data_IF_786288067273
#
_entry.id   IF_786288067273
#
_cell.length_a   1.000
_cell.length_b   1.000
_cell.length_c   1.000
_cell.angle_alpha   90.00
_cell.angle_beta   90.00
_cell.angle_gamma   90.00
#
_symmetry.space_group_name_H-M   'P 1'
#
loop_
_entity.id
_entity.type
_entity.pdbx_description
1 polymer ?
#
# COMPACT_ATOMS: atom_id res chain seq x y z
N UNK A 1 -15.67 -0.32 8.72
CA UNK A 1 -15.34 0.84 8.39
C UNK A 1 -16.15 1.46 7.52
N UNK A 2 -16.66 3.56 8.21
CA UNK A 2 -17.50 3.87 6.71
C UNK A 2 -16.83 4.29 5.52
N UNK A 3 -17.51 4.12 4.71
CA UNK A 3 -17.11 4.44 3.63
C UNK A 3 -16.74 5.80 3.45
N UNK A 4 -15.70 6.61 2.96
CA UNK A 4 -16.14 8.03 3.28
C UNK A 4 -16.66 8.94 1.31
N UNK A 5 -17.07 9.94 1.75
CA UNK A 5 -18.21 9.67 0.82
C UNK A 5 -17.71 11.54 0.37
N UNK A 6 -17.74 11.73 -0.99
CA UNK A 6 -17.75 12.95 -1.55
C UNK A 6 -15.92 13.81 -1.21
N UNK A 7 -16.34 14.85 -0.87
CA UNK A 7 -15.26 16.18 -0.85
C UNK A 7 -14.36 14.99 0.62
N UNK A 8 -14.89 14.57 1.31
CA UNK A 8 -14.45 13.62 2.46
C UNK A 8 -13.52 12.76 1.73
N UNK A 9 -13.45 12.20 0.99
CA UNK A 9 -12.82 10.95 0.17
C UNK A 9 -11.46 12.00 -0.49
N UNK A 10 -11.96 13.03 -1.07
CA UNK A 10 -10.82 14.30 -1.63
C UNK A 10 -9.69 14.28 -0.75
N UNK A 11 -10.20 15.21 0.32
CA UNK A 11 -9.06 15.70 1.10
C UNK A 11 -8.74 14.34 2.25
N UNK A 12 -9.50 13.56 2.60
CA UNK A 12 -8.33 12.48 2.88
C UNK A 12 -7.27 11.61 2.19
N UNK A 13 -7.31 11.57 0.84
CA UNK A 13 -6.15 11.64 0.14
C UNK A 13 -5.15 12.31 0.08
N UNK A 14 -5.13 14.00 0.22
CA UNK A 14 -4.16 14.66 0.71
C UNK A 14 -3.81 14.91 1.87
N UNK A 15 -4.10 14.21 3.26
CA UNK A 15 -3.70 13.76 4.11
C UNK A 15 -2.69 13.20 3.94
N UNK A 16 -1.49 13.31 5.45
CA UNK A 16 -0.34 12.42 5.45
C UNK A 16 -1.61 10.92 6.17
N UNK A 17 -1.16 9.47 5.39
CA UNK A 17 -1.89 8.64 6.30
C UNK A 17 -1.93 8.72 8.11
N UNK A 18 -2.59 8.54 8.22
CA UNK A 18 -2.95 8.41 9.52
C UNK A 18 -2.20 7.19 10.68
N UNK A 19 -1.52 7.84 11.32
CA UNK A 19 -0.97 6.90 12.02
C UNK A 19 -1.66 5.65 12.28
N UNK A 20 -1.24 4.14 12.21
CA UNK A 20 -0.97 3.01 12.65
C UNK A 20 -2.14 2.97 13.34
N UNK A 21 -3.31 2.21 13.07
CA UNK A 21 -4.84 1.96 14.11
C UNK A 21 -4.14 1.61 15.41
N UNK A 22 -4.57 2.15 16.25
CA UNK A 22 -4.24 1.40 17.79
C UNK A 22 -4.47 0.08 17.94
N UNK A 23 -3.98 -0.65 17.64
CA UNK A 23 -3.89 -2.45 18.02
C UNK A 23 -5.13 -2.95 18.33
N UNK A 24 -5.53 -1.92 19.41
CA UNK A 24 -6.08 -2.49 20.45
C UNK A 24 -7.93 -2.41 20.10
N UNK A 25 -7.86 -2.01 18.13
CA UNK A 25 -8.92 -1.70 17.78
C UNK A 25 -9.35 -2.43 16.22
N UNK A 26 -7.66 -2.73 16.36
CA UNK A 26 -7.94 -3.72 14.91
C UNK A 26 -8.13 -4.77 14.80
N UNK A 27 -8.82 -5.51 13.75
CA UNK A 27 -9.34 -6.56 13.44
C UNK A 27 -8.68 -7.36 12.70
N UNK A 28 -8.03 -8.88 13.06
CA UNK A 28 -7.42 -9.73 12.63
C UNK A 28 -7.76 -9.42 10.69
N UNK A 29 -6.76 -10.09 10.23
CA UNK A 29 -6.65 -10.08 8.63
C UNK A 29 -7.34 -11.26 8.34
N UNK A 30 -7.60 -12.07 9.09
CA UNK A 30 -8.24 -13.76 8.68
C UNK A 30 -10.39 -13.14 9.55
N UNK A 31 -9.89 -12.43 10.41
CA UNK A 31 -11.02 -12.02 10.78
C UNK A 31 -12.04 -11.02 9.78
N UNK A 32 -11.20 -10.68 9.17
CA UNK A 32 -11.82 -9.44 8.29
C UNK A 32 -12.43 -10.13 6.43
N UNK A 33 -11.35 -11.42 6.16
CA UNK A 33 -11.72 -12.13 5.32
C UNK A 33 -13.04 -12.79 5.36
N UNK A 34 -13.14 -13.43 6.85
CA UNK A 34 -14.53 -14.52 7.32
C UNK A 34 -15.30 -13.37 7.06
N UNK A 35 -15.56 -12.30 7.96
CA UNK A 35 -16.88 -11.29 7.55
C UNK A 35 -16.56 -11.13 6.50
N UNK A 36 -15.86 -10.85 5.77
CA UNK A 36 -16.27 -10.31 3.92
C UNK A 36 -17.09 -11.61 3.59
N UNK A 37 -16.20 -12.49 3.63
CA UNK A 37 -17.09 -14.16 3.41
C UNK A 37 -18.95 -14.15 3.36
N UNK A 38 -19.14 -13.83 4.62
CA UNK A 38 -19.95 -14.04 5.85
C UNK A 38 -20.97 -13.28 4.69
N UNK A 39 -20.63 -12.06 4.58
CA UNK A 39 -21.51 -10.87 4.47
C UNK A 39 -21.55 -10.75 2.91
N UNK A 40 -20.75 -11.29 2.11
CA UNK A 40 -20.42 -10.95 0.52
C UNK A 40 -20.62 -10.07 -0.06
N UNK A 41 -19.21 -9.51 0.85
CA UNK A 41 -19.05 -7.76 0.41
C UNK A 41 -17.72 -7.68 -0.35
N UNK A 42 -17.90 -8.85 -0.86
CA UNK A 42 -16.46 -8.80 -1.93
C UNK A 42 -14.77 -8.58 -1.90
N UNK A 43 -13.82 -8.65 -2.70
CA UNK A 43 -12.59 -8.84 -2.13
C UNK A 43 -11.70 -8.22 -0.98
N UNK A 44 -10.96 -8.44 0.17
CA UNK A 44 -10.08 -8.23 0.87
C UNK A 44 -9.20 -7.28 -0.04
N UNK A 45 -8.92 -6.26 -0.04
CA UNK A 45 -7.78 -5.49 -0.72
C UNK A 45 -6.79 -5.01 0.50
N UNK A 46 -5.25 -5.48 0.18
CA UNK A 46 -4.16 -5.21 1.42
C UNK A 46 -3.11 -4.43 0.67
N UNK A 47 -3.04 -3.09 1.09
CA UNK A 47 -1.58 -2.22 0.91
C UNK A 47 -0.50 -2.88 1.73
N UNK A 48 0.37 -3.10 0.75
CA UNK A 48 1.58 -3.37 2.38
C UNK A 48 2.60 -2.31 2.81
N UNK A 49 2.03 -1.16 1.90
CA UNK A 49 2.94 0.22 2.19
C UNK A 49 2.21 1.14 3.12
N UNK A 50 1.33 0.92 3.89
CA UNK A 50 0.62 1.34 4.78
C UNK A 50 0.89 3.11 4.15
N UNK A 51 0.75 3.49 2.93
CA UNK A 51 0.94 4.79 2.82
C UNK A 51 0.98 4.66 0.97
N UNK A 52 0.46 6.08 0.81
CA UNK A 52 1.06 6.14 -0.52
C UNK A 52 2.21 6.59 -0.90
N UNK A 53 2.54 5.87 -1.80
CA UNK A 53 4.14 6.07 -2.85
C UNK A 53 4.05 7.38 -3.94
N UNK A 54 4.77 8.00 -4.19
CA UNK A 54 4.80 8.67 -5.34
C UNK A 54 4.88 7.89 -6.76
N UNK A 55 5.18 6.69 -6.58
CA UNK A 55 5.09 5.73 -7.94
C UNK A 55 6.68 5.43 -8.40
N UNK A 56 7.41 6.39 -7.54
CA UNK A 56 8.83 6.15 -8.72
C UNK A 56 9.64 4.86 -7.71
N UNK A 57 9.65 4.41 -6.54
CA UNK A 57 9.93 3.65 -5.79
C UNK A 57 8.60 2.87 -4.99
N UNK A 58 8.73 1.61 -4.49
CA UNK A 58 8.20 0.66 -3.45
C UNK A 58 9.16 1.06 -1.93
N UNK A 59 7.46 1.68 -1.27
CA UNK A 59 8.19 1.47 0.17
C UNK A 59 8.19 0.00 1.12
N UNK A 60 9.30 -0.23 1.98
CA UNK A 60 9.31 -1.36 2.96
C UNK A 60 8.32 -1.60 3.25
N UNK A 61 7.54 -2.68 2.90
CA UNK A 61 6.11 -3.30 3.56
C UNK A 61 6.03 -3.94 4.71
N UNK A 62 5.22 -3.38 5.15
CA UNK A 62 5.18 -3.89 6.48
C UNK A 62 5.01 -6.00 6.92
N UNK A 63 5.30 -6.32 7.78
CA UNK A 63 5.24 -7.67 7.87
C UNK A 63 3.37 -8.17 8.20
N UNK A 64 3.01 -8.35 7.33
CA UNK A 64 1.32 -8.86 7.57
C UNK A 64 1.05 -10.11 7.61
N UNK A 65 1.62 -11.10 7.07
CA UNK A 65 1.98 -12.39 7.06
C UNK A 65 2.58 -12.79 7.72
N UNK A 66 3.67 -12.43 8.80
CA UNK A 66 4.82 -13.00 9.95
C UNK A 66 3.71 -13.47 10.90
N UNK A 67 2.61 -13.11 11.19
CA UNK A 67 1.29 -13.49 12.14
C UNK A 67 1.03 -14.84 11.77
N UNK A 68 0.71 -16.05 12.07
CA UNK A 68 -0.21 -16.78 11.23
C UNK A 68 -1.39 -16.75 12.01
N UNK A 69 -2.18 -15.73 13.10
CA UNK A 69 -3.37 -15.30 13.10
C UNK A 69 -4.00 -14.46 12.09
N UNK A 70 -3.02 -14.03 11.01
CA UNK A 70 -3.37 -13.34 9.60
C UNK A 70 -3.53 -14.19 7.99
N UNK A 71 -3.02 -15.21 8.37
CA UNK A 71 -3.28 -15.91 7.49
C UNK A 71 -4.43 -16.66 7.24
N UNK A 72 -4.76 -16.85 5.73
CA UNK A 72 -6.44 -17.56 5.62
C UNK A 72 -6.11 -18.55 4.62
N UNK A 73 -5.94 -19.90 5.35
CA UNK A 73 -5.93 -20.64 3.92
C UNK A 73 -7.37 -21.00 2.91
N UNK A 74 -8.38 -20.60 3.52
CA UNK A 74 -9.41 -20.40 2.51
C UNK A 74 -9.55 -19.48 1.60
N UNK A 75 -8.56 -18.57 1.43
CA UNK A 75 -8.37 -17.34 0.64
C UNK A 75 -7.59 -17.67 -0.38
N UNK A 76 -7.57 -16.74 -1.93
CA UNK A 76 -6.46 -17.19 -2.55
C UNK A 76 -5.60 -15.59 -2.19
N UNK A 77 -4.36 -15.41 -2.75
CA UNK A 77 -3.66 -14.26 -3.08
C UNK A 77 -3.23 -14.06 -4.85
N UNK A 78 -3.67 -12.62 -4.76
CA UNK A 78 -3.59 -11.57 -5.57
C UNK A 78 -2.69 -10.92 -5.62
N UNK A 79 -2.17 -10.75 -6.41
CA UNK A 79 -0.60 -9.66 -6.41
C UNK A 79 -1.18 -8.71 -7.52
N UNK A 80 -1.48 -7.28 -7.62
CA UNK A 80 -1.29 -6.15 -8.02
C UNK A 80 -0.24 -5.33 -7.66
N UNK A 81 0.22 -4.70 -8.97
CA UNK A 81 1.04 -3.15 -8.89
C UNK A 81 0.73 -2.58 -9.27
N UNK A 82 0.15 -1.07 -8.70
CA UNK A 82 -0.47 -0.07 -9.38
C UNK A 82 0.80 1.31 -9.71
N UNK A 83 0.63 1.57 -10.68
CA UNK A 83 2.41 2.76 -11.16
C UNK A 83 1.45 3.75 -11.73
N UNK A 84 1.85 4.99 -11.21
CA UNK A 84 1.52 6.26 -11.67
C UNK A 84 3.10 6.26 -12.71
N UNK A 85 3.05 6.56 -13.97
CA UNK A 85 4.25 6.75 -14.92
C UNK A 85 4.91 8.57 -14.21
N UNK A 86 5.64 8.93 -13.50
CA UNK A 86 6.05 9.83 -12.99
C UNK A 86 6.71 11.02 -14.10
N UNK A 87 6.15 10.96 -15.43
CA UNK A 87 6.62 11.99 -16.74
C UNK A 87 6.74 13.34 -16.15
N UNK A 88 5.52 14.32 -15.26
CA UNK A 88 4.66 15.48 -15.44
C UNK A 88 4.49 15.61 -14.15
N UNK A 89 3.24 15.08 -13.58
CA UNK A 89 2.87 15.37 -12.02
C UNK A 89 2.00 13.29 -11.90
N UNK A 90 2.50 13.50 -10.73
CA UNK A 90 1.90 12.27 -10.16
C UNK A 90 0.09 12.77 -9.24
N UNK A 91 -0.48 11.99 -9.53
CA UNK A 91 -1.94 12.29 -8.72
C UNK A 91 -1.80 11.73 -7.14
N UNK A 92 -0.85 10.93 -6.72
CA UNK A 92 -0.60 10.63 -5.13
C UNK A 92 -0.13 12.19 -4.91
N UNK A 93 -1.07 12.60 -3.89
CA UNK A 93 -0.55 13.74 -2.79
C UNK A 93 1.06 13.51 -2.11
N UNK A 94 2.24 14.13 -2.22
CA UNK A 94 3.71 13.16 -1.70
C UNK A 94 3.91 14.31 -0.74
N UNK A 95 4.19 16.25 -1.14
CA UNK A 95 4.66 16.80 -0.13
C UNK A 95 4.13 18.16 -1.16
N UNK A 96 4.11 19.10 0.13
CA UNK A 96 3.60 20.62 -0.78
C UNK A 96 2.61 21.57 0.03
N UNK A 97 1.82 22.25 -0.98
CA UNK A 97 0.78 22.74 -1.22
C UNK A 97 -0.62 22.12 -1.72
N UNK A 98 -1.33 21.25 -0.82
CA UNK A 98 -2.43 20.70 -0.94
C UNK A 98 -3.75 21.52 -2.07
N UNK A 99 -3.77 22.57 -1.95
CA UNK A 99 -4.49 23.36 -2.70
C UNK A 99 -3.80 23.61 -4.32
N UNK A 100 -2.07 23.75 -4.22
CA UNK A 100 -1.75 23.23 -5.87
C UNK A 100 -1.84 22.53 -6.50
N UNK A 101 -1.29 21.52 -5.62
CA UNK A 101 -1.85 19.92 -5.73
C UNK A 101 -3.13 19.70 -6.78
N UNK A 102 -4.34 20.21 -6.18
CA UNK A 102 -5.57 19.37 -6.51
C UNK A 102 -5.84 20.55 -7.85
N UNK A 103 -5.36 21.58 -7.67
CA UNK A 103 -5.23 22.59 -8.75
C UNK A 103 -4.74 22.20 -10.15
N UNK A 104 -3.59 21.75 -9.99
CA UNK A 104 -2.83 20.63 -10.74
C UNK A 104 -3.29 19.55 -11.00
N UNK A 105 -3.61 18.42 -10.36
CA UNK A 105 -4.58 17.42 -10.40
C UNK A 105 -6.09 17.67 -11.54
N UNK A 106 -7.07 18.91 -10.99
CA UNK A 106 -8.06 19.37 -11.99
C UNK A 106 -7.53 19.96 -13.36
N UNK A 107 -6.38 20.57 -13.70
CA UNK A 107 -5.59 20.69 -14.53
C UNK A 107 -5.29 20.13 -15.63
N UNK A 108 -5.20 18.75 -15.12
CA UNK A 108 -4.38 17.24 -16.14
C UNK A 108 -6.00 17.03 -16.79
N UNK A 109 -5.44 16.86 -17.95
CA UNK A 109 -6.38 16.51 -19.48
C UNK A 109 -6.42 15.08 -18.73
N UNK A 110 -5.26 14.13 -18.63
CA UNK A 110 -5.06 12.85 -18.78
C UNK A 110 -4.71 12.27 -17.41
N UNK A 111 -5.02 11.14 -16.74
CA UNK A 111 -4.40 10.41 -15.73
C UNK A 111 -3.71 9.15 -16.18
N UNK A 112 -3.04 8.87 -16.61
CA UNK A 112 -2.52 7.00 -17.17
C UNK A 112 -1.99 6.48 -15.18
N UNK A 113 -2.81 5.03 -14.90
CA UNK A 113 -2.38 4.24 -14.19
C UNK A 113 -2.22 3.07 -14.73
N UNK A 114 -0.80 2.51 -14.23
CA UNK A 114 -0.51 1.32 -15.18
C UNK A 114 -0.82 -0.06 -13.84
N UNK A 115 -1.70 -0.65 -14.37
CA UNK A 115 -1.89 -1.56 -13.78
C UNK A 115 -1.11 -2.74 -14.08
N UNK A 116 -0.46 -3.86 -13.28
CA UNK A 116 0.55 -4.98 -13.56
C UNK A 116 -0.21 -6.35 -12.48
N UNK A 117 -0.58 -7.01 -13.53
CA UNK A 117 -1.10 -8.22 -13.00
C UNK A 117 0.07 -9.47 -12.83
N UNK A 118 0.74 -10.18 -11.49
CA UNK A 118 0.85 -10.66 -11.25
C UNK A 118 -0.06 -12.55 -11.93
N UNK A 119 0.50 -13.16 -12.65
CA UNK A 119 -0.37 -14.27 -13.51
C UNK A 119 -0.37 -15.49 -11.77
N UNK A 120 -1.62 -16.07 -12.09
CA UNK A 120 -1.71 -16.42 -10.96
C UNK A 120 -1.27 -18.35 -11.09
N UNK A 121 -0.30 -18.58 -11.71
CA UNK A 121 0.75 -19.78 -11.25
C UNK A 121 1.44 -19.46 -10.73
N UNK A 122 2.11 -17.91 -10.45
CA UNK A 122 3.37 -17.39 -10.13
C UNK A 122 3.11 -16.55 -8.41
N UNK A 123 2.00 -16.67 -8.68
CA UNK A 123 1.69 -16.16 -7.40
C UNK A 123 1.76 -16.70 -6.04
N UNK A 124 2.48 -16.35 -4.64
CA UNK A 124 2.81 -17.01 -3.29
C UNK A 124 1.52 -16.97 -2.70
N UNK A 125 1.52 -18.43 -2.19
CA UNK A 125 0.35 -19.19 -1.57
C UNK A 125 0.38 -19.87 0.27
N UNK A 126 -0.62 -19.46 0.89
CA UNK A 126 -0.72 -19.67 2.55
C UNK A 126 -0.52 -20.98 2.26
N UNK A 127 0.08 -21.64 3.23
CA UNK A 127 0.22 -22.66 4.32
C UNK A 127 1.57 -23.45 3.61
N UNK A 128 2.14 -22.69 2.50
CA UNK A 128 3.66 -23.15 2.93
C UNK A 128 4.96 -23.24 3.62
N UNK A 129 5.18 -24.01 3.98
CA UNK A 129 6.09 -24.01 5.49
C UNK A 129 7.86 -23.79 4.83
N UNK A 130 7.79 -24.48 3.70
CA UNK A 130 9.14 -24.36 3.18
C UNK A 130 9.43 -24.08 1.83
N UNK A 131 10.34 -23.37 1.10
CA UNK A 131 10.56 -22.96 0.07
C UNK A 131 10.55 -24.57 -0.68
N UNK A 132 10.32 -24.53 -1.66
CA UNK A 132 10.55 -25.85 -2.81
C UNK A 132 11.97 -26.16 -3.47
N UNK A 133 12.66 -27.13 -2.23
CA UNK A 133 14.00 -27.25 -2.61
C UNK A 133 15.39 -26.82 -1.82
N UNK A 134 14.56 -25.66 -0.47
CA UNK A 134 15.52 -25.44 0.69
C UNK A 134 14.98 -25.41 1.95
N UNK A 135 15.73 -25.77 2.60
CA UNK A 135 15.07 -25.87 4.20
C UNK A 135 15.24 -24.27 4.46
N UNK A 136 15.17 -23.15 4.01
CA UNK A 136 15.00 -22.19 4.82
C UNK A 136 13.40 -21.94 4.90
N UNK A 137 13.28 -20.72 6.39
CA UNK A 137 11.85 -20.56 6.33
C UNK A 137 11.01 -19.93 5.21
N UNK A 138 10.31 -20.10 4.90
CA UNK A 138 9.34 -19.71 3.80
C UNK A 138 8.66 -18.21 5.07
N UNK A 139 9.07 -17.24 4.28
CA UNK A 139 8.94 -15.52 4.55
C UNK A 139 7.95 -15.14 3.23
N UNK A 140 6.48 -15.45 3.67
CA UNK A 140 5.28 -14.91 2.59
C UNK A 140 5.27 -13.59 2.16
N UNK A 141 5.73 -12.79 3.26
CA UNK A 141 5.85 -11.42 3.03
C UNK A 141 7.47 -10.93 2.13
N UNK A 142 8.29 -11.76 2.76
CA UNK A 142 9.51 -11.45 1.37
C UNK A 142 9.46 -11.52 0.21
N UNK A 143 8.65 -13.25 -0.40
CA UNK A 143 8.27 -13.37 -1.47
C UNK A 143 7.63 -12.48 -2.18
N UNK A 144 5.98 -12.30 -1.68
CA UNK A 144 5.38 -11.10 -1.80
C UNK A 144 5.94 -9.83 -2.73
N UNK A 145 7.01 -9.29 -1.49
CA UNK A 145 7.68 -8.38 -1.96
C UNK A 145 8.46 -7.82 -3.32
N UNK A 146 9.24 -9.64 -3.46
CA UNK A 146 9.95 -9.92 -4.09
C UNK A 146 9.70 -9.28 -5.75
N UNK A 147 8.29 -10.44 -5.42
CA UNK A 147 7.67 -10.87 -6.34
C UNK A 147 6.91 -9.23 -6.91
N UNK A 148 6.44 -8.41 -6.78
CA UNK A 148 5.54 -7.06 -6.86
C UNK A 148 7.25 -6.52 -7.28
N UNK A 149 7.87 -6.54 -6.52
CA UNK A 149 9.36 -5.66 -6.92
C UNK A 149 9.67 -5.79 -8.24
N UNK A 150 9.92 -7.41 -8.78
CA UNK A 150 9.89 -7.46 -9.79
C UNK A 150 9.36 -7.23 -11.32
N UNK A 151 7.99 -7.59 -10.83
CA UNK A 151 6.64 -7.50 -11.77
C UNK A 151 6.77 -5.94 -12.17
N UNK A 152 6.66 -4.88 -11.16
CA UNK A 152 6.47 -3.35 -11.07
C UNK A 152 7.25 -3.02 -11.45
N UNK A 153 9.10 -3.37 -11.45
CA UNK A 153 9.97 -2.73 -12.14
C UNK A 153 10.37 -1.75 -11.48
N UNK A 154 10.07 -1.48 -10.23
CA UNK A 154 10.22 0.03 -9.17
C UNK A 154 11.36 -0.83 -8.10
N UNK A 155 12.16 -0.19 -7.77
CA UNK A 155 13.06 -0.10 -6.47
C UNK A 155 12.58 -0.30 -5.32
N UNK A 156 12.88 -1.74 -4.69
CA UNK A 156 12.40 -1.32 -3.31
C UNK A 156 13.72 -0.50 -2.55
N UNK A 157 13.14 0.04 -1.48
CA UNK A 157 13.51 0.83 -0.47
C UNK A 157 13.17 0.45 1.13
N UNK A 158 14.16 1.25 1.81
CA UNK A 158 14.94 0.67 2.94
C UNK A 158 13.52 1.19 3.94
N UNK A 159 12.66 2.37 3.41
CA UNK A 159 12.22 3.79 4.00
C UNK A 159 10.83 3.13 4.17
N UNK A 160 10.13 3.18 5.59
CA UNK A 160 8.67 2.77 5.65
C UNK A 160 7.92 4.12 5.71
N UNK A 161 6.76 3.96 6.36
CA UNK A 161 5.71 4.53 6.07
C UNK A 161 6.00 5.81 7.39
N UNK A 162 6.65 4.94 8.47
CA UNK A 162 7.06 6.29 9.47
C UNK A 162 8.06 7.06 9.06
N UNK A 163 9.14 6.95 8.75
CA UNK A 163 9.96 7.96 8.05
C UNK A 163 9.22 8.68 7.00
N UNK A 164 8.37 8.26 6.37
CA UNK A 164 7.71 9.41 5.08
C UNK A 164 6.60 10.29 6.46
N UNK A 165 6.10 9.88 7.47
CA UNK A 165 5.18 10.91 8.21
C UNK A 165 6.38 11.33 8.93
N UNK A 166 7.54 10.84 9.70
CA UNK A 166 8.26 12.43 9.92
C UNK A 166 9.34 13.20 9.03
N UNK A 167 9.32 13.02 7.90
CA UNK A 167 9.64 13.63 7.04
C UNK A 167 9.15 14.78 6.52
N UNK A 168 7.46 14.16 6.42
CA UNK A 168 6.39 15.48 6.28
C UNK A 168 6.32 16.51 7.28
N UNK A 169 6.75 16.35 8.35
CA UNK A 169 6.85 16.52 9.81
C UNK A 169 7.70 17.75 9.85
N UNK A 170 9.31 16.83 9.50
CA UNK A 170 10.39 18.03 9.19
C UNK A 170 10.42 19.12 8.40
N UNK A 171 9.55 18.81 7.06
CA UNK A 171 9.60 19.24 5.94
C UNK A 171 8.57 20.32 6.35
N UNK A 172 7.27 20.59 6.98
CA UNK A 172 6.19 21.53 7.35
C UNK A 172 6.95 22.36 8.46
N UNK A 173 7.87 22.24 9.46
CA UNK A 173 8.69 22.79 10.27
C UNK A 173 8.94 23.81 9.25
N UNK A 174 10.46 23.42 8.55
CA UNK A 174 11.22 23.79 7.91
C UNK A 174 10.44 24.92 7.04
N UNK A 175 9.47 24.68 6.65
CA UNK A 175 8.32 25.83 5.99
C UNK A 175 8.08 26.95 6.19
N UNK A 176 7.87 26.23 8.00
CA UNK A 176 7.57 27.30 8.24
C UNK A 176 8.49 28.70 9.06
N UNK A 177 9.81 28.30 9.29
CA UNK A 177 10.87 29.02 9.55
C UNK A 177 11.35 29.87 8.25
N UNK A 178 11.32 29.32 7.25
CA UNK A 178 11.62 30.03 5.97
C UNK A 178 10.39 30.80 5.29
N UNK A 179 8.92 30.80 5.58
CA UNK A 179 8.21 31.91 5.72
C UNK A 179 8.30 33.27 6.05
#
# INVERSE_FOLDING_TARGET
MQPLRGYAALFASTHPPAALLKASVAKSLSEICTEARATNSGPVVVFPENTSSNGKALLSFLPIFSDLGNEDPKSNLFLFALKYPYKSFCPTYSIGSVFRHLVGLCCQIYNRLVVVQVADDSCPKFGIESKPGSDEPYDLDEEIRLTITAASRLRSTKLTALDKIDFVKYYNERQRIYK
#
